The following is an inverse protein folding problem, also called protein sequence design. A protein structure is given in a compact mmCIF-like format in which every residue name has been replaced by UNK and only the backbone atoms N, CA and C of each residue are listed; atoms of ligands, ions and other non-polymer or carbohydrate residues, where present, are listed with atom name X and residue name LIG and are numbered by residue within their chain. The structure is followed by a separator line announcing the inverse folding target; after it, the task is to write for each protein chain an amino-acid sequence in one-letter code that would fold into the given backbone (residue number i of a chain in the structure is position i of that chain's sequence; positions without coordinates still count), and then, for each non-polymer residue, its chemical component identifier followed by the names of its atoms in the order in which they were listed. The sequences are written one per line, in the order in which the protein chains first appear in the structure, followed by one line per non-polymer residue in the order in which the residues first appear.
data_IF_921646057180
#
_entry.id   IF_921646057180
#
_cell.length_a   1.000
_cell.length_b   1.000
_cell.length_c   1.000
_cell.angle_alpha   90.00
_cell.angle_beta   90.00
_cell.angle_gamma   90.00
#
_symmetry.space_group_name_H-M   'P 1'
#
loop_
_entity.id
_entity.type
_entity.pdbx_description
1 polymer ?
#
# COMPACT_ATOMS: atom_id res chain seq x y z
N UNK A 1 3.92 27.13 29.10
CA UNK A 1 3.28 26.99 27.80
C UNK A 1 2.72 25.77 27.99
N UNK A 2 1.44 26.12 28.23
CA UNK A 2 0.51 24.52 28.14
C UNK A 2 0.00 24.76 26.91
N UNK A 3 0.57 24.38 25.43
CA UNK A 3 0.05 24.15 24.33
C UNK A 3 -0.08 22.47 24.77
N UNK A 4 -1.30 21.78 24.54
CA UNK A 4 -1.95 20.62 24.72
C UNK A 4 -1.09 19.52 23.57
N UNK A 5 -0.47 19.06 24.44
CA UNK A 5 0.77 17.97 23.23
C UNK A 5 -0.62 17.35 22.96
N UNK A 6 -0.30 17.49 20.88
CA UNK A 6 -0.95 16.76 20.27
C UNK A 6 -0.91 15.42 20.59
N UNK A 7 -1.61 14.48 20.88
CA UNK A 7 -1.40 12.82 20.72
C UNK A 7 -1.30 12.49 19.57
N UNK A 8 -0.35 11.85 18.92
CA UNK A 8 -0.74 11.10 17.26
C UNK A 8 0.42 10.37 17.40
N UNK A 9 -0.06 9.35 16.63
CA UNK A 9 1.07 8.39 15.66
C UNK A 9 1.26 8.63 14.15
N UNK A 10 2.35 8.79 13.52
CA UNK A 10 2.65 9.34 12.52
C UNK A 10 3.70 8.37 11.82
N UNK A 11 3.71 8.05 10.53
CA UNK A 11 4.33 7.16 9.68
C UNK A 11 4.92 8.16 8.28
N UNK A 12 6.03 7.98 8.35
CA UNK A 12 6.97 8.62 7.52
C UNK A 12 7.34 7.72 5.93
N UNK A 13 7.17 8.63 4.79
CA UNK A 13 7.08 7.90 3.45
C UNK A 13 8.41 7.10 3.34
N UNK A 14 8.11 5.71 2.96
CA UNK A 14 9.55 4.52 3.18
C UNK A 14 10.47 5.16 2.38
N UNK A 15 11.52 5.32 2.45
CA UNK A 15 12.94 5.26 1.63
C UNK A 15 14.21 4.71 2.01
N UNK A 16 14.69 3.88 0.93
CA UNK A 16 15.20 2.67 0.92
C UNK A 16 15.14 1.47 1.77
N UNK A 17 14.21 1.10 1.82
CA UNK A 17 13.39 -0.27 2.78
C UNK A 17 13.25 0.25 3.68
N UNK A 18 13.29 1.77 4.41
CA UNK A 18 12.89 2.57 6.09
C UNK A 18 11.62 3.06 5.86
N UNK A 19 11.29 3.16 6.63
CA UNK A 19 10.27 3.83 7.57
C UNK A 19 10.42 4.44 8.71
N UNK A 20 10.01 5.77 9.47
CA UNK A 20 10.05 6.04 10.62
C UNK A 20 8.53 6.26 11.18
N UNK A 21 8.57 5.86 12.06
CA UNK A 21 7.48 6.35 13.22
C UNK A 21 7.68 6.97 14.30
N UNK A 22 7.11 7.64 14.53
CA UNK A 22 6.96 8.87 15.43
C UNK A 22 5.92 8.52 15.97
N UNK A 23 5.85 8.85 17.53
CA UNK A 23 4.70 8.88 18.44
C UNK A 23 4.92 10.04 19.57
N UNK A 24 4.03 10.79 19.38
CA UNK A 24 3.74 11.97 20.73
C UNK A 24 2.61 11.55 21.33
N UNK A 25 3.43 11.18 22.35
CA UNK A 25 2.60 10.66 23.89
C UNK A 25 2.70 11.89 25.15
N UNK A 26 2.35 11.36 26.26
CA UNK A 26 2.12 11.55 27.47
C UNK A 26 4.32 10.94 27.71
N UNK A 27 4.65 12.10 28.44
CA UNK A 27 6.36 11.76 28.83
C UNK A 27 5.68 10.46 29.97
N UNK A 28 5.07 10.10 31.00
CA UNK A 28 4.47 8.88 31.55
C UNK A 28 4.60 7.69 30.65
N UNK A 29 4.10 7.55 29.18
CA UNK A 29 3.57 6.60 28.56
C UNK A 29 4.87 6.28 27.67
N UNK A 30 5.79 7.30 27.49
CA UNK A 30 7.09 7.17 27.03
C UNK A 30 8.35 6.48 27.95
N UNK A 31 7.98 6.93 28.93
CA UNK A 31 9.00 6.11 30.07
C UNK A 31 8.37 4.98 30.39
N UNK A 32 7.34 4.81 30.30
CA UNK A 32 6.70 3.30 30.89
C UNK A 32 7.11 1.85 29.47
N UNK A 33 7.38 2.69 28.06
CA UNK A 33 7.29 2.25 27.08
C UNK A 33 8.99 1.93 27.18
N UNK A 34 9.81 2.51 27.30
CA UNK A 34 11.31 2.80 27.42
C UNK A 34 11.45 1.43 28.60
N UNK A 35 11.34 1.87 29.12
CA UNK A 35 11.45 0.81 30.66
C UNK A 35 11.26 -0.48 29.91
N UNK A 36 9.82 -0.95 29.19
CA UNK A 36 9.67 -1.98 28.56
C UNK A 36 10.60 -2.25 27.72
N UNK A 37 10.69 -1.80 27.15
CA UNK A 37 11.77 -1.82 26.02
C UNK A 37 13.50 -2.57 26.65
N UNK A 38 14.18 -1.79 27.60
CA UNK A 38 14.80 -1.86 28.21
C UNK A 38 15.21 -3.26 29.35
N UNK A 39 13.82 -3.73 29.54
CA UNK A 39 13.96 -4.94 30.97
C UNK A 39 15.11 -6.29 30.05
N UNK A 40 15.00 -6.70 28.85
CA UNK A 40 15.68 -7.77 28.42
C UNK A 40 17.18 -7.26 27.77
N UNK A 41 17.28 -6.08 28.17
CA UNK A 41 19.23 -5.68 26.81
C UNK A 41 20.26 -5.99 27.73
N UNK A 42 20.83 -6.68 27.22
CA UNK A 42 22.61 -6.99 27.02
C UNK A 42 23.36 -5.76 27.18
N UNK A 43 23.79 -5.13 27.94
CA UNK A 43 24.39 -4.25 28.25
C UNK A 43 25.68 -4.22 27.34
N UNK A 44 26.31 -5.35 27.21
CA UNK A 44 27.36 -5.64 26.00
C UNK A 44 27.15 -5.22 24.74
N UNK A 45 26.07 -4.99 24.27
CA UNK A 45 25.31 -4.69 22.73
C UNK A 45 24.90 -3.54 22.36
N UNK A 46 24.77 -3.36 21.10
CA UNK A 46 24.07 -1.55 20.96
C UNK A 46 22.61 -1.76 22.04
N UNK A 47 22.24 -0.72 22.48
CA UNK A 47 21.13 -0.98 22.79
C UNK A 47 19.85 -0.29 21.99
N UNK A 48 20.03 0.08 21.18
CA UNK A 48 19.25 0.80 20.19
C UNK A 48 18.80 -0.55 19.36
N UNK A 49 19.09 -1.44 18.84
CA UNK A 49 19.22 -2.33 18.20
C UNK A 49 18.00 -3.68 18.89
N UNK A 50 18.79 -3.61 19.79
CA UNK A 50 17.76 -4.23 21.31
C UNK A 50 15.81 -3.85 21.19
N UNK A 51 16.39 -2.87 21.68
CA UNK A 51 15.10 -1.78 21.39
C UNK A 51 13.98 -1.71 20.70
N UNK A 52 14.78 -1.76 19.54
CA UNK A 52 13.54 -2.09 18.19
C UNK A 52 13.36 -3.33 17.86
N UNK A 53 14.06 -4.79 18.50
CA UNK A 53 13.33 -6.24 18.34
C UNK A 53 12.31 -6.01 19.44
N UNK A 54 12.72 -5.63 20.89
CA UNK A 54 12.17 -5.52 21.52
C UNK A 54 10.58 -5.04 21.58
N UNK A 55 10.26 -4.00 20.55
CA UNK A 55 9.06 -3.00 20.23
C UNK A 55 8.55 -4.41 19.34
N UNK A 56 9.46 -4.78 18.32
CA UNK A 56 8.28 -5.32 17.81
C UNK A 56 7.99 -7.32 18.01
N UNK A 57 8.42 -7.43 19.30
CA UNK A 57 7.90 -8.44 20.04
C UNK A 57 7.07 -8.00 21.03
N UNK A 58 6.87 -6.77 20.97
CA UNK A 58 5.56 -6.45 21.74
C UNK A 58 4.16 -6.51 20.82
N UNK A 59 4.74 -5.54 19.49
CA UNK A 59 3.35 -5.11 18.58
C UNK A 59 3.08 -6.62 18.11
N UNK A 60 4.16 -7.45 17.55
CA UNK A 60 4.05 -9.03 17.48
C UNK A 60 3.07 -9.71 17.82
N UNK A 61 2.51 -9.01 19.47
CA UNK A 61 2.05 -10.06 20.37
C UNK A 61 2.97 -11.64 20.67
N UNK A 62 4.18 -11.30 20.42
CA UNK A 62 4.98 -12.77 21.10
C UNK A 62 5.11 -12.65 22.94
N UNK A 63 4.97 -11.13 23.06
CA UNK A 63 5.08 -11.05 24.33
C UNK A 63 4.13 -11.21 25.66
N UNK A 64 2.71 -11.97 24.74
CA UNK A 64 1.34 -12.26 25.44
C UNK A 64 0.40 -11.31 25.54
N UNK A 65 0.61 -10.16 23.73
CA UNK A 65 -0.17 -9.59 23.74
C UNK A 65 -1.17 -10.14 22.71
N UNK A 66 -2.59 -9.93 22.62
CA UNK A 66 -3.61 -10.19 21.73
C UNK A 66 -2.92 -9.47 20.36
N UNK A 67 -2.65 -10.46 19.44
CA UNK A 67 -2.23 -10.25 17.82
C UNK A 67 -3.61 -10.35 16.99
N UNK A 68 -3.77 -8.73 16.85
CA UNK A 68 -4.72 -8.37 15.72
C UNK A 68 -4.51 -9.06 14.38
N UNK A 69 -4.84 -9.72 13.74
CA UNK A 69 -4.30 -10.34 12.37
C UNK A 69 -4.31 -9.16 11.47
N UNK A 70 -2.94 -8.70 10.83
CA UNK A 70 -2.65 -7.90 9.75
C UNK A 70 -2.87 -8.30 8.44
N UNK A 71 -3.72 -7.74 7.91
CA UNK A 71 -3.72 -8.06 6.88
C UNK A 71 -2.27 -8.60 6.13
N UNK A 72 -2.13 -9.33 5.33
CA UNK A 72 -1.09 -9.72 4.70
C UNK A 72 -1.01 -8.96 3.58
N UNK A 73 0.36 -8.12 2.95
CA UNK A 73 0.37 -7.44 1.80
C UNK A 73 0.40 -8.52 0.65
N UNK A 74 0.37 -8.45 -0.47
CA UNK A 74 0.20 -9.28 -1.45
C UNK A 74 1.35 -8.83 -2.35
N UNK A 75 2.31 -9.58 -2.84
CA UNK A 75 3.97 -9.26 -3.51
C UNK A 75 3.58 -9.47 -4.86
N UNK A 76 3.76 -8.58 -5.15
CA UNK A 76 3.51 -8.45 -7.29
C UNK A 76 4.85 -8.58 -7.90
N UNK A 77 4.45 -9.96 -8.50
CA UNK A 77 5.71 -10.18 -9.10
C UNK A 77 5.64 -10.31 -10.50
N UNK A 78 6.19 -10.13 -11.35
CA UNK A 78 6.03 -9.95 -13.04
C UNK A 78 6.80 -12.11 -13.20
N UNK A 79 6.10 -12.61 -13.80
CA UNK A 79 6.46 -14.15 -13.96
C UNK A 79 7.48 -13.99 -14.22
N UNK A 80 8.00 -13.16 -15.25
CA UNK A 80 9.98 -13.22 -15.89
C UNK A 80 10.90 -12.98 -14.59
N UNK A 81 10.46 -12.08 -13.50
CA UNK A 81 11.51 -11.59 -12.55
C UNK A 81 11.14 -12.68 -11.61
N UNK A 82 9.85 -13.61 -11.12
CA UNK A 82 9.54 -14.69 -10.39
C UNK A 82 10.52 -15.70 -10.80
N UNK A 83 10.69 -16.11 -12.30
CA UNK A 83 11.56 -17.26 -12.87
C UNK A 83 12.98 -16.82 -12.88
N UNK A 84 13.35 -15.18 -12.62
CA UNK A 84 15.08 -15.24 -12.42
C UNK A 84 15.11 -15.10 -11.27
N UNK A 85 14.24 -14.96 -10.20
CA UNK A 85 14.56 -14.89 -8.81
C UNK A 85 14.55 -16.40 -8.43
N UNK A 86 13.92 -17.02 -8.84
CA UNK A 86 14.10 -18.62 -8.56
C UNK A 86 15.08 -19.28 -8.97
N UNK A 87 15.76 -19.06 -10.46
CA UNK A 87 16.90 -19.71 -11.09
C UNK A 87 18.42 -18.97 -10.14
N UNK A 88 18.20 -17.70 -9.08
CA UNK A 88 19.23 -17.00 -8.35
C UNK A 88 19.82 -16.05 -9.10
N UNK A 89 19.24 -15.47 -9.63
CA UNK A 89 19.64 -14.62 -10.83
C UNK A 89 18.64 -13.53 -10.58
N UNK A 90 18.17 -13.07 -9.33
CA UNK A 90 17.33 -11.69 -9.03
C UNK A 90 17.64 -11.46 -7.57
N UNK A 91 18.26 -11.27 -6.78
CA UNK A 91 18.56 -10.83 -5.51
C UNK A 91 18.45 -9.72 -5.30
N UNK A 92 18.71 -8.48 -6.62
CA UNK A 92 18.49 -7.34 -6.42
C UNK A 92 17.43 -6.79 -6.71
N UNK A 93 16.35 -7.43 -7.83
CA UNK A 93 15.10 -6.84 -7.83
C UNK A 93 14.70 -6.55 -6.79
N UNK A 94 13.73 -5.43 -7.27
CA UNK A 94 12.84 -5.05 -6.38
C UNK A 94 11.45 -5.08 -6.67
N UNK A 95 10.90 -5.56 -5.28
CA UNK A 95 9.48 -6.11 -5.81
C UNK A 95 8.18 -5.22 -5.01
N UNK A 96 7.49 -4.71 -5.67
CA UNK A 96 6.18 -3.74 -4.49
C UNK A 96 5.11 -4.65 -3.86
N UNK A 97 4.85 -4.71 -2.75
CA UNK A 97 4.08 -4.58 -2.70
C UNK A 97 2.43 -4.06 -2.52
N UNK A 98 1.62 -4.38 -2.20
CA UNK A 98 0.16 -4.00 -1.72
C UNK A 98 -0.56 -2.67 -0.66
N UNK A 99 0.65 -2.62 0.14
CA UNK A 99 0.42 -2.11 1.49
C UNK A 99 1.75 -1.03 0.76
N UNK A 100 2.52 -0.93 -0.31
CA UNK A 100 3.26 0.17 -1.10
C UNK A 100 4.78 0.01 0.14
N UNK A 101 4.77 -0.92 0.38
CA UNK A 101 6.31 -1.47 0.66
C UNK A 101 6.97 -1.81 -0.20
N UNK A 102 8.60 -1.89 0.12
CA UNK A 102 8.94 -3.19 -1.37
C UNK A 102 9.39 -4.08 -0.41
N UNK A 103 10.49 -5.03 -1.47
CA UNK A 103 11.55 -6.22 -0.79
C UNK A 103 12.27 -6.78 -2.22
N UNK A 104 13.15 -7.11 -1.86
CA UNK A 104 14.09 -7.79 -2.94
C UNK A 104 13.88 -8.98 -3.07
N UNK A 105 14.65 -9.12 -3.73
CA UNK A 105 14.28 -10.63 -4.73
C UNK A 105 15.04 -11.55 -3.80
N UNK A 106 15.97 -11.26 -2.59
CA UNK A 106 16.53 -12.04 -1.89
C UNK A 106 15.84 -12.18 -1.09
N UNK A 107 15.49 -11.07 -0.02
CA UNK A 107 14.23 -11.16 0.57
C UNK A 107 12.89 -12.17 0.82
N UNK A 108 12.30 -11.80 -0.73
CA UNK A 108 11.23 -12.74 -1.41
C UNK A 108 11.51 -14.13 -1.15
N UNK A 109 12.67 -14.88 -1.36
CA UNK A 109 12.92 -16.21 -1.14
C UNK A 109 13.09 -16.51 -0.08
N UNK A 110 13.66 -15.83 0.88
CA UNK A 110 13.44 -15.66 2.63
C UNK A 110 12.11 -16.23 2.97
N UNK A 111 11.29 -15.47 2.37
CA UNK A 111 9.25 -15.40 2.70
C UNK A 111 9.08 -17.05 2.46
N UNK A 112 8.30 -17.76 3.77
CA UNK A 112 7.66 -18.94 3.54
C UNK A 112 6.15 -18.74 3.45
N UNK A 113 6.28 -19.07 2.03
CA UNK A 113 4.95 -18.67 1.55
C UNK A 113 3.93 -19.86 1.74
N UNK A 114 2.70 -18.76 2.06
CA UNK A 114 1.48 -19.59 2.87
C UNK A 114 1.21 -20.70 1.23
N UNK A 115 0.25 -21.62 2.18
CA UNK A 115 0.12 -22.68 0.88
C UNK A 115 -0.70 -22.64 -0.43
N UNK A 116 -1.15 -21.21 -0.23
CA UNK A 116 -1.75 -21.08 -2.02
C UNK A 116 -1.00 -19.60 -1.94
N UNK A 117 -0.62 -19.28 -3.51
CA UNK A 117 -0.36 -18.36 -4.23
C UNK A 117 -1.32 -18.24 -5.34
N UNK A 118 -1.72 -16.71 -4.89
CA UNK A 118 -2.92 -16.03 -5.81
C UNK A 118 -1.94 -15.41 -7.08
N UNK A 119 -2.40 -15.99 -8.10
CA UNK A 119 -2.02 -15.67 -9.38
C UNK A 119 -3.16 -14.48 -9.74
N UNK A 120 -2.94 -13.10 -10.05
CA UNK A 120 -3.96 -12.34 -10.58
C UNK A 120 -3.04 -11.95 -12.02
N UNK A 121 -3.99 -12.42 -13.12
CA UNK A 121 -3.96 -12.26 -14.56
C UNK A 121 -4.06 -10.58 -14.70
N UNK A 122 -3.25 -9.97 -15.63
CA UNK A 122 -3.20 -8.78 -16.35
C UNK A 122 -3.26 -8.86 -17.73
N UNK A 123 -3.86 -7.69 -18.52
CA UNK A 123 -3.85 -7.46 -19.68
C UNK A 123 -2.57 -6.41 -20.22
N UNK A 124 -1.80 -6.26 -20.81
CA UNK A 124 -1.25 -4.81 -20.92
C UNK A 124 -1.84 -3.93 -21.59
N UNK A 125 -3.29 -3.87 -22.20
CA UNK A 125 -3.97 -2.53 -22.34
C UNK A 125 -4.76 -2.54 -21.84
N UNK A 126 -5.94 -3.28 -20.53
CA UNK A 126 -7.27 -3.61 -20.62
C UNK A 126 -6.99 -3.50 -19.11
N UNK A 127 -6.00 -3.38 -18.34
CA UNK A 127 -5.20 -3.79 -17.01
C UNK A 127 -5.85 -5.26 -16.51
N UNK A 128 -6.39 -5.40 -15.18
CA UNK A 128 -7.35 -6.45 -14.24
C UNK A 128 -8.15 -6.48 -14.99
N UNK A 129 -7.75 -8.45 -15.10
CA UNK A 129 -9.23 -9.24 -15.76
C UNK A 129 -10.14 -9.34 -15.08
N UNK A 130 -11.96 -9.08 -15.45
CA UNK A 130 -12.86 -8.55 -14.94
C UNK A 130 -12.87 -9.38 -13.88
N UNK A 131 -13.53 -9.42 -12.49
CA UNK A 131 -14.72 -9.90 -11.74
C UNK A 131 -15.82 -8.96 -11.58
N UNK A 132 -16.78 -9.62 -12.61
CA UNK A 132 -18.53 -8.62 -12.98
C UNK A 132 -19.05 -9.13 -11.37
N UNK A 133 -19.56 -7.91 -10.77
CA UNK A 133 -20.24 -7.94 -9.53
C UNK A 133 -21.00 -6.91 -9.96
N UNK A 134 -22.58 -7.25 -9.26
CA UNK A 134 -23.82 -6.16 -9.56
C UNK A 134 -23.65 -5.82 -8.05
N UNK A 135 -23.22 -6.02 -7.19
CA UNK A 135 -22.72 -5.16 -6.05
C UNK A 135 -22.70 -4.10 -6.01
N UNK A 136 -23.03 -2.78 -4.94
CA UNK A 136 -22.21 -1.62 -4.80
C UNK A 136 -20.81 -1.83 -4.56
N UNK A 137 -20.34 -2.82 -3.51
CA UNK A 137 -18.95 -2.83 -2.19
C UNK A 137 -18.26 -4.01 -3.40
N UNK A 138 -16.99 -3.41 -3.62
CA UNK A 138 -15.69 -4.39 -4.43
C UNK A 138 -15.86 -5.64 -3.17
N UNK A 139 -16.17 -6.94 -3.85
CA UNK A 139 -15.48 -8.04 -2.76
C UNK A 139 -14.18 -7.83 -2.83
N UNK A 140 -13.78 -9.13 -1.79
CA UNK A 140 -12.37 -9.02 -1.78
C UNK A 140 -11.29 -9.52 -2.71
N UNK A 141 -11.35 -9.78 -3.71
CA UNK A 141 -10.92 -10.12 -4.77
C UNK A 141 -10.68 -9.00 -5.66
N UNK A 142 -11.78 -8.15 -5.83
CA UNK A 142 -11.69 -6.81 -6.70
C UNK A 142 -10.66 -6.05 -6.05
N UNK A 143 -10.73 -5.70 -4.64
CA UNK A 143 -10.07 -5.11 -3.47
C UNK A 143 -8.59 -5.48 -3.95
N UNK A 144 -8.33 -6.88 -3.85
CA UNK A 144 -6.77 -7.19 -3.51
C UNK A 144 -6.51 -6.51 -5.43
N UNK A 145 -7.16 -7.06 -5.85
CA UNK A 145 -6.89 -6.63 -7.85
C UNK A 145 -6.39 -4.93 -8.11
N UNK A 146 -7.15 -4.34 -6.93
CA UNK A 146 -7.28 -3.17 -7.32
C UNK A 146 -5.97 -2.62 -6.68
N UNK A 147 -5.35 -3.44 -5.63
CA UNK A 147 -4.43 -2.62 -5.02
C UNK A 147 -3.05 -3.25 -5.77
N UNK A 148 -2.81 -4.55 -6.50
CA UNK A 148 -2.24 -4.74 -7.05
C UNK A 148 -2.40 -3.64 -8.67
N UNK A 149 -2.98 -3.09 -9.30
CA UNK A 149 -3.17 -2.12 -10.13
C UNK A 149 -2.96 -1.13 -9.33
N UNK A 150 -2.60 -0.51 -8.07
CA UNK A 150 -2.33 0.32 -7.75
C UNK A 150 -1.67 0.42 -6.20
N UNK A 151 -0.69 -0.16 -5.84
CA UNK A 151 -0.41 -0.09 -4.46
C UNK A 151 -0.24 0.76 -3.09
N UNK A 152 -0.44 1.86 -3.51
CA UNK A 152 -0.90 3.22 -3.41
C UNK A 152 -1.53 3.77 -3.18
N UNK A 153 -2.37 4.87 -2.87
CA UNK A 153 -3.23 5.62 -3.20
C UNK A 153 -3.07 6.25 -4.72
N UNK A 154 -4.07 6.26 -5.76
CA UNK A 154 -3.43 6.63 -7.08
C UNK A 154 -3.43 8.03 -7.07
N UNK A 155 -4.05 9.45 -6.22
CA UNK A 155 -3.52 10.56 -6.02
C UNK A 155 -1.85 10.75 -6.66
N UNK A 156 -1.27 11.47 -7.39
CA UNK A 156 -0.02 11.89 -7.56
C UNK A 156 0.63 11.95 -5.98
N UNK A 157 1.84 11.51 -6.50
CA UNK A 157 2.65 12.17 -5.02
C UNK A 157 2.42 11.36 -3.84
N UNK A 158 1.36 10.61 -3.66
CA UNK A 158 0.61 9.95 -2.16
C UNK A 158 0.85 8.73 -2.00
N UNK A 159 1.52 8.34 -1.08
CA UNK A 159 2.47 7.25 -0.81
C UNK A 159 1.38 6.49 0.69
N UNK A 160 0.15 6.65 0.72
CA UNK A 160 -0.64 5.72 1.48
C UNK A 160 -1.03 4.63 0.80
N UNK A 161 -0.76 3.61 1.94
CA UNK A 161 -0.86 1.95 1.12
C UNK A 161 -2.38 1.82 1.11
N UNK A 162 -2.31 0.96 -0.40
CA UNK A 162 -3.36 0.61 -0.93
C UNK A 162 -4.84 0.24 0.01
N UNK A 163 -3.82 -0.47 0.83
CA UNK A 163 -4.28 -2.08 1.95
C UNK A 163 -5.08 -0.77 3.00
N UNK A 164 -4.92 0.23 3.41
CA UNK A 164 -5.33 1.32 4.40
C UNK A 164 -6.24 2.31 3.47
N UNK A 165 -6.96 2.20 2.57
CA UNK A 165 -7.29 2.81 1.16
C UNK A 165 -8.74 2.50 1.57
N UNK A 166 -9.71 3.40 0.86
CA UNK A 166 -10.96 3.19 0.28
C UNK A 166 -10.94 2.69 -1.34
N UNK A 167 -11.96 1.69 -1.51
CA UNK A 167 -11.94 1.97 -2.61
C UNK A 167 -13.02 2.01 -3.76
N UNK A 168 -12.54 3.29 -4.65
CA UNK A 168 -13.49 4.52 -5.19
C UNK A 168 -13.45 3.79 -6.57
N UNK A 169 -14.81 4.32 -7.21
CA UNK A 169 -15.32 3.89 -8.20
C UNK A 169 -15.01 5.59 -9.21
N UNK A 170 -14.25 5.17 -9.49
CA UNK A 170 -14.14 5.98 -11.13
C UNK A 170 -15.35 6.87 -11.53
N UNK A 171 -16.28 5.79 -12.52
CA UNK A 171 -17.52 6.28 -12.60
C UNK A 171 -18.44 5.83 -11.23
N UNK A 172 -18.73 7.11 -11.16
CA UNK A 172 -18.83 6.90 -9.47
C UNK A 172 -20.52 6.16 -9.64
N UNK A 173 -21.12 5.83 -8.35
CA UNK A 173 -21.77 4.33 -8.40
C UNK A 173 -23.40 5.10 -8.34
N UNK A 174 -23.28 6.39 -7.91
CA UNK A 174 -24.71 6.93 -8.35
C UNK A 174 -24.66 7.46 -9.63
N UNK A 175 -24.11 7.59 -10.24
CA UNK A 175 -24.24 7.61 -12.22
C UNK A 175 -24.41 6.56 -13.13
N UNK A 176 -24.18 5.05 -12.28
CA UNK A 176 -24.53 4.07 -12.86
C UNK A 176 -23.20 3.55 -13.35
N UNK A 177 -21.93 4.15 -12.74
CA UNK A 177 -20.53 3.19 -12.51
C UNK A 177 -20.56 1.60 -11.93
N UNK A 178 -20.54 0.66 -12.56
CA UNK A 178 -20.37 -0.41 -11.87
C UNK A 178 -19.19 -1.29 -11.51
N UNK A 179 -19.14 -1.70 -10.19
CA UNK A 179 -18.40 -2.37 -9.68
C UNK A 179 -17.41 -3.26 -10.32
N UNK A 180 -16.61 -2.80 -11.36
CA UNK A 180 -15.67 -3.44 -12.15
C UNK A 180 -14.33 -2.94 -12.11
N UNK A 181 -13.27 -4.18 -12.03
CA UNK A 181 -12.11 -3.60 -12.25
C UNK A 181 -11.48 -2.43 -13.12
N UNK A 182 -12.01 -1.85 -14.28
CA UNK A 182 -12.08 -1.13 -15.00
C UNK A 182 -12.34 0.31 -14.45
N UNK A 183 -13.38 0.24 -13.15
CA UNK A 183 -14.20 1.26 -12.44
C UNK A 183 -13.52 1.06 -11.13
N UNK A 184 -12.71 0.83 -10.68
CA UNK A 184 -11.92 0.17 -9.35
C UNK A 184 -10.54 1.13 -8.83
N UNK A 185 -10.41 1.72 -7.65
CA UNK A 185 -9.25 2.29 -7.93
C UNK A 185 -9.14 2.84 -6.30
N UNK A 186 -7.63 2.65 -5.65
CA UNK A 186 -7.54 2.85 -3.92
C UNK A 186 -7.12 4.41 -3.91
N UNK A 187 -8.48 4.82 -2.83
CA UNK A 187 -8.07 5.81 -2.87
C UNK A 187 -8.19 6.52 -1.28
N UNK A 188 -6.92 7.14 -0.77
CA UNK A 188 -7.05 7.65 0.88
C UNK A 188 -7.90 8.11 0.97
N UNK A 189 -8.51 8.00 2.27
CA UNK A 189 -9.71 8.66 3.04
C UNK A 189 -9.66 10.50 2.41
N UNK A 190 -8.93 11.41 2.44
CA UNK A 190 -9.03 12.80 1.78
C UNK A 190 -8.90 12.84 0.49
N UNK A 191 -7.63 12.13 0.14
CA UNK A 191 -8.16 12.32 -1.89
C UNK A 191 -9.31 11.43 -2.30
N UNK A 192 -9.76 10.66 -1.50
CA UNK A 192 -11.61 10.12 -1.81
C UNK A 192 -12.41 11.25 -1.66
N UNK A 193 -12.46 12.08 -0.68
CA UNK A 193 -13.10 13.41 -0.60
C UNK A 193 -13.15 14.37 -1.42
N UNK A 194 -11.89 14.77 -2.03
CA UNK A 194 -11.67 15.81 -2.52
C UNK A 194 -11.68 15.13 -4.05
N UNK A 195 -11.82 14.03 -4.67
CA UNK A 195 -12.10 13.37 -5.79
C UNK A 195 -13.14 14.63 -6.56
N UNK A 196 -13.29 15.23 -7.56
CA UNK A 196 -14.73 15.61 -8.40
C UNK A 196 -15.44 14.47 -9.14
N UNK A 197 -16.27 14.06 -8.21
CA UNK A 197 -17.14 12.33 -8.88
C UNK A 197 -18.48 13.16 -9.81
N UNK A 198 -18.92 13.89 -9.78
CA UNK A 198 -19.65 14.82 -10.69
C UNK A 198 -19.10 14.94 -11.80
N UNK A 199 -19.61 14.92 -13.66
CA UNK A 199 -18.73 14.71 -14.38
C UNK A 199 -18.77 16.49 -15.04
N UNK A 200 -19.60 17.27 -14.55
CA UNK A 200 -19.60 18.53 -13.94
C UNK A 200 -19.03 19.66 -13.33
N UNK A 201 -18.77 18.90 -12.54
CA UNK A 201 -17.78 19.05 -11.21
C UNK A 201 -15.91 19.12 -11.80
N UNK A 202 -15.24 20.44 -11.84
CA UNK A 202 -13.76 20.51 -12.07
C UNK A 202 -13.07 21.67 -11.28
N UNK A 203 -13.28 21.32 -10.07
CA UNK A 203 -12.44 22.14 -8.81
C UNK A 203 -11.30 21.59 -8.78
N UNK A 204 -11.08 20.13 -8.19
CA UNK A 204 -10.04 19.59 -7.82
C UNK A 204 -9.15 18.49 -8.56
N UNK A 205 -9.64 18.72 -9.80
CA UNK A 205 -9.82 16.80 -10.48
C UNK A 205 -10.17 15.38 -10.17
N UNK A 206 -9.96 14.63 -10.94
CA UNK A 206 -10.17 13.52 -11.17
C UNK A 206 -9.71 11.83 -11.02
N UNK A 207 -9.99 11.36 -10.59
CA UNK A 207 -9.19 10.00 -10.90
C UNK A 207 -10.22 9.43 -12.48
N UNK A 208 -9.67 9.22 -13.23
CA UNK A 208 -9.95 8.67 -14.62
C UNK A 208 -8.84 7.16 -14.92
N UNK A 209 -9.77 6.35 -15.26
CA UNK A 209 -9.26 4.99 -15.83
C UNK A 209 -8.57 4.90 -17.37
N UNK A 210 -7.38 5.28 -17.69
CA UNK A 210 -6.70 5.22 -19.26
C UNK A 210 -5.82 4.20 -19.24
N UNK A 211 -6.22 3.03 -20.04
CA UNK A 211 -5.18 2.08 -20.58
C UNK A 211 -5.56 1.17 -19.54
N UNK A 212 -6.47 0.59 -18.47
CA UNK A 212 -6.38 0.23 -17.43
C UNK A 212 -5.47 0.36 -16.40
N UNK A 213 -4.55 1.38 -16.44
CA UNK A 213 -3.85 2.29 -15.02
C UNK A 213 -4.40 3.73 -14.55
N UNK A 214 -4.62 3.84 -13.56
CA UNK A 214 -5.60 5.32 -13.08
C UNK A 214 -4.74 6.71 -13.09
N UNK A 215 -5.19 7.68 -13.20
CA UNK A 215 -5.12 8.66 -13.62
C UNK A 215 -5.36 9.73 -12.87
N UNK A 216 -4.75 10.80 -12.41
CA UNK A 216 -5.59 11.63 -11.85
C UNK A 216 -5.21 12.72 -13.26
N UNK A 217 -6.91 13.49 -13.24
CA UNK A 217 -7.16 14.46 -14.61
C UNK A 217 -7.22 15.47 -13.95
N UNK A 218 -6.17 16.63 -13.79
CA UNK A 218 -6.49 18.04 -12.69
C UNK A 218 -7.50 18.58 -13.69
N UNK A 219 -7.69 20.16 -13.03
CA UNK A 219 -9.47 20.71 -13.41
C UNK A 219 -8.48 21.11 -15.02
N UNK A 220 -7.08 21.53 -15.24
CA UNK A 220 -7.07 21.97 -16.62
C UNK A 220 -6.48 20.79 -18.17
N UNK A 221 -7.32 19.59 -17.25
CA UNK A 221 -7.05 18.40 -18.09
C UNK A 221 -5.88 17.94 -18.12
N UNK A 222 -4.38 17.84 -17.46
CA UNK A 222 -3.73 17.52 -17.31
C UNK A 222 -3.47 15.88 -16.95
N UNK A 223 -3.23 15.05 -17.53
CA UNK A 223 -2.99 13.28 -16.88
C UNK A 223 -2.05 13.49 -16.33
N UNK A 224 -2.12 13.28 -15.08
CA UNK A 224 -0.80 12.78 -13.73
C UNK A 224 -0.85 11.58 -13.33
N UNK A 225 0.10 10.62 -13.20
CA UNK A 225 0.27 9.49 -12.95
C UNK A 225 0.98 9.36 -11.26
N UNK A 226 0.27 8.61 -10.29
CA UNK A 226 1.24 8.33 -9.19
C UNK A 226 2.30 7.38 -9.63
N UNK A 227 3.69 8.13 -8.98
CA UNK A 227 4.64 7.38 -9.64
C UNK A 227 5.35 5.98 -9.20
N UNK A 228 4.90 5.34 -8.05
CA UNK A 228 4.95 4.22 -7.56
C UNK A 228 4.47 3.12 -8.57
N UNK A 229 5.28 2.11 -8.43
CA UNK A 229 4.81 1.11 -9.63
C UNK A 229 3.58 0.24 -9.45
N UNK A 230 2.55 0.10 -10.08
CA UNK A 230 1.61 -1.16 -10.30
C UNK A 230 1.93 -2.20 -10.65
N UNK A 231 0.72 -2.96 -11.11
CA UNK A 231 1.86 -4.36 -11.39
C UNK A 231 1.44 -3.85 -13.09
N UNK A 232 0.89 -3.27 -13.80
CA UNK A 232 1.23 -3.01 -14.97
C UNK A 232 2.46 -2.63 -15.30
N UNK A 233 2.71 -1.63 -14.52
CA UNK A 233 4.26 -0.81 -14.74
C UNK A 233 5.39 -1.78 -13.95
N UNK A 234 4.79 -2.84 -13.34
CA UNK A 234 5.82 -4.52 -13.69
C UNK A 234 6.08 -5.31 -14.60
N UNK A 235 4.49 -5.33 -14.68
CA UNK A 235 4.43 -6.76 -15.65
C UNK A 235 5.30 -5.84 -17.04
N UNK A 236 4.75 -4.55 -17.71
CA UNK A 236 5.27 -4.49 -18.88
C UNK A 236 5.60 -3.56 -19.19
N UNK A 237 6.19 -2.79 -18.44
CA UNK A 237 7.11 -1.65 -18.60
C UNK A 237 6.25 -0.45 -17.77
N UNK A 238 6.95 1.00 -17.93
CA UNK A 238 6.20 2.29 -17.48
C UNK A 238 5.30 2.36 -19.02
N UNK A 239 3.67 2.35 -18.32
CA UNK A 239 2.71 3.05 -19.58
C UNK A 239 2.49 4.18 -19.81
N UNK A 240 2.60 4.38 -21.13
CA UNK A 240 2.20 5.92 -21.38
C UNK A 240 0.90 6.85 -22.30
N UNK A 241 0.78 7.59 -22.07
CA UNK A 241 -0.47 7.95 -22.28
C UNK A 241 -0.97 8.00 -23.78
#
# INVERSE_FOLDING_TARGET
DTTPTKKQVAFSAPKNGRARITIDTTDRKAADLEHRLRQDIDATLPAAAQMEEAFWRIVEGKAGGVVAAAPRPIVMVPITEHARIMAGDGDDIILTLTDGTSMTGAEYLQQEFGEALEVAAFHPEEGAVNLYDTERFANQKQRDMACMVSPVCAFPGCRHGAYASEIHHVDAWKHGGLTNMDNLVPLCRYHNRINDDDPWRNKRGRIAMIRGAPWWVSPRGYHIKNTDRGALDQLFGPQST
#
